data_IF_983852273184
#
_entry.id   IF_983852273184
#
_cell.length_a   1.000
_cell.length_b   1.000
_cell.length_c   1.000
_cell.angle_alpha   90.00
_cell.angle_beta   90.00
_cell.angle_gamma   90.00
#
_symmetry.space_group_name_H-M   'P 1'
#
loop_
_entity.id
_entity.type
_entity.pdbx_description
1 polymer ?
#
# COMPACT_ATOMS: atom_id res chain seq x y z
N UNK A 1 -25.97 24.62 35.75
CA UNK A 1 -25.18 24.05 34.31
C UNK A 1 -25.80 22.85 33.67
N UNK A 2 -26.81 23.09 32.55
CA UNK A 2 -27.39 22.04 31.98
C UNK A 2 -26.39 20.97 31.03
N UNK A 3 -26.03 20.18 31.06
CA UNK A 3 -25.21 18.68 31.05
C UNK A 3 -25.50 19.27 29.41
N UNK A 4 -23.94 19.24 28.88
CA UNK A 4 -23.98 19.07 27.61
C UNK A 4 -24.26 18.16 26.70
N UNK A 5 -25.69 17.29 26.61
CA UNK A 5 -25.51 16.26 25.69
C UNK A 5 -24.31 16.10 24.47
N UNK A 6 -23.66 15.48 25.02
CA UNK A 6 -22.39 14.94 23.90
C UNK A 6 -23.48 14.12 23.05
N UNK A 7 -23.87 14.27 21.75
CA UNK A 7 -23.85 13.40 20.64
C UNK A 7 -23.20 12.10 20.61
N UNK A 8 -24.20 11.19 20.93
CA UNK A 8 -23.48 9.91 20.38
C UNK A 8 -22.73 9.97 18.67
N UNK A 9 -23.10 10.63 18.39
CA UNK A 9 -22.78 10.40 16.85
C UNK A 9 -21.19 11.38 16.32
N UNK A 10 -20.84 11.71 17.49
CA UNK A 10 -19.55 12.63 16.35
C UNK A 10 -18.37 11.50 16.79
N UNK A 11 -18.54 10.47 17.28
CA UNK A 11 -17.50 8.85 17.14
C UNK A 11 -17.91 8.56 15.78
N UNK A 12 -19.10 8.61 15.27
CA UNK A 12 -18.67 7.96 14.15
C UNK A 12 -17.66 9.16 12.75
N UNK A 13 -17.76 10.11 13.00
CA UNK A 13 -17.49 11.40 11.92
C UNK A 13 -15.51 10.78 12.04
N UNK A 14 -14.91 10.75 13.42
CA UNK A 14 -13.73 10.88 13.84
C UNK A 14 -13.45 9.09 13.08
N UNK A 15 -14.00 8.21 13.28
CA UNK A 15 -14.17 6.83 13.20
C UNK A 15 -14.08 7.03 11.28
N UNK A 16 -14.67 7.56 10.29
CA UNK A 16 -14.73 7.59 8.77
C UNK A 16 -13.56 8.39 8.10
N UNK A 17 -13.01 9.48 9.09
CA UNK A 17 -12.00 10.35 8.95
C UNK A 17 -10.72 9.32 9.28
N UNK A 18 -10.70 8.49 10.14
CA UNK A 18 -9.46 7.76 10.09
C UNK A 18 -9.60 6.87 9.08
N UNK A 19 -10.50 5.78 8.75
CA UNK A 19 -10.38 5.40 7.86
C UNK A 19 -10.00 5.99 6.20
N UNK A 20 -10.42 6.70 5.96
CA UNK A 20 -10.13 8.07 5.06
C UNK A 20 -8.45 8.17 4.88
N UNK A 21 -8.29 8.68 5.90
CA UNK A 21 -6.99 9.20 6.26
C UNK A 21 -6.30 7.88 5.65
N UNK A 22 -6.31 6.49 6.54
CA UNK A 22 -5.81 5.15 6.35
C UNK A 22 -5.50 5.22 4.53
N UNK A 23 -6.79 5.01 4.16
CA UNK A 23 -6.84 4.66 2.87
C UNK A 23 -6.25 5.12 1.92
N UNK A 24 -5.82 6.71 2.12
CA UNK A 24 -5.21 7.95 1.58
C UNK A 24 -3.40 7.59 1.25
N UNK A 25 -3.34 7.01 2.83
CA UNK A 25 -2.26 6.29 3.87
C UNK A 25 -1.47 5.17 2.92
N UNK A 26 -2.11 4.71 2.66
CA UNK A 26 -2.31 3.35 2.13
C UNK A 26 -2.04 3.04 0.87
N UNK A 27 -2.82 4.19 -0.13
CA UNK A 27 -2.79 4.32 -1.48
C UNK A 27 -1.47 4.91 -1.71
N UNK A 28 -0.60 5.99 -0.68
CA UNK A 28 0.23 6.92 -0.74
C UNK A 28 1.71 5.83 -1.07
N UNK A 29 1.71 4.86 0.31
CA UNK A 29 2.07 4.01 0.45
C UNK A 29 3.09 2.99 -0.88
N UNK A 30 1.69 2.60 -1.79
CA UNK A 30 1.88 1.71 -2.84
C UNK A 30 2.12 2.33 -4.14
N UNK A 31 1.94 3.58 -4.20
CA UNK A 31 2.46 4.35 -5.23
C UNK A 31 3.51 5.42 -5.20
N UNK A 32 3.94 5.91 -4.16
CA UNK A 32 4.81 6.87 -3.83
C UNK A 32 6.28 6.18 -3.10
N UNK A 33 5.93 5.51 -2.22
CA UNK A 33 7.35 4.66 -1.38
C UNK A 33 8.26 4.11 -2.17
N UNK A 34 9.30 4.10 -2.18
CA UNK A 34 10.39 3.55 -3.13
C UNK A 34 10.74 2.74 -2.11
N UNK A 35 10.13 1.73 -1.51
CA UNK A 35 10.57 0.52 -0.54
C UNK A 35 9.82 -0.53 -1.03
N UNK A 36 11.07 -1.66 -0.72
CA UNK A 36 10.57 -3.04 -1.09
C UNK A 36 10.15 -3.91 0.17
N UNK A 37 9.55 -4.25 0.65
CA UNK A 37 9.29 -5.13 2.11
C UNK A 37 9.44 -6.55 1.51
N UNK A 38 10.50 -7.29 2.02
CA UNK A 38 10.57 -8.71 2.27
C UNK A 38 9.21 -9.28 2.38
N UNK A 39 9.48 -10.49 1.88
CA UNK A 39 8.34 -11.52 1.31
C UNK A 39 7.60 -11.81 2.76
N UNK A 40 8.45 -11.77 4.13
CA UNK A 40 8.40 -12.20 5.18
C UNK A 40 7.53 -10.88 5.95
N UNK A 41 7.81 -9.98 5.54
CA UNK A 41 6.53 -8.79 5.92
C UNK A 41 5.69 -8.66 5.68
N UNK A 42 5.07 -9.25 4.03
CA UNK A 42 4.47 -9.27 3.14
C UNK A 42 3.34 -10.19 3.63
N UNK A 43 3.97 -11.49 4.20
CA UNK A 43 3.04 -12.14 4.85
C UNK A 43 2.70 -12.24 6.60
N UNK A 44 3.42 -11.56 7.10
CA UNK A 44 3.19 -11.09 8.63
C UNK A 44 2.25 -9.80 8.88
N UNK A 45 2.18 -8.82 7.72
CA UNK A 45 1.20 -7.62 7.72
C UNK A 45 -0.20 -8.44 7.04
N UNK A 46 -0.26 -9.66 6.33
CA UNK A 46 -1.27 -10.13 5.84
C UNK A 46 -1.97 -10.79 7.11
N UNK A 47 -1.55 -11.63 7.77
CA UNK A 47 -2.06 -12.03 9.13
C UNK A 47 -2.48 -11.04 9.96
N UNK A 48 -1.64 -10.25 10.42
CA UNK A 48 -1.56 -8.88 11.25
C UNK A 48 -3.09 -7.87 11.21
N UNK A 49 -3.54 -7.95 9.45
CA UNK A 49 -4.77 -7.20 8.85
C UNK A 49 -5.94 -8.08 9.57
N UNK A 50 -5.50 -9.53 8.97
CA UNK A 50 -6.70 -10.62 9.29
C UNK A 50 -7.23 -10.23 10.68
N UNK A 51 -6.03 -10.82 11.63
CA UNK A 51 -6.39 -10.89 12.83
C UNK A 51 -7.24 -9.48 12.91
N UNK A 52 -6.28 -8.24 12.99
CA UNK A 52 -7.31 -7.04 13.29
C UNK A 52 -8.71 -7.41 12.75
N UNK A 53 -8.75 -7.65 11.98
CA UNK A 53 -10.39 -7.95 11.37
C UNK A 53 -11.13 -8.92 11.57
N UNK A 54 -10.90 -9.90 12.56
CA UNK A 54 -11.14 -10.97 13.00
C UNK A 54 -11.78 -10.42 14.90
N UNK A 55 -10.90 -9.60 15.33
CA UNK A 55 -11.34 -8.61 16.55
C UNK A 55 -12.55 -7.30 16.39
N UNK A 56 -12.40 -6.81 14.90
CA UNK A 56 -13.78 -5.84 14.58
C UNK A 56 -14.72 -6.65 14.22
N UNK A 57 -14.66 -7.70 13.83
CA UNK A 57 -15.58 -8.72 13.45
C UNK A 57 -16.29 -8.56 15.03
N UNK A 58 -15.75 -9.13 15.90
CA UNK A 58 -15.95 -9.99 17.02
C UNK A 58 -16.80 -8.71 17.69
N UNK A 59 -15.91 -7.29 17.66
CA UNK A 59 -16.56 -6.57 18.81
C UNK A 59 -17.88 -6.54 18.30
N UNK A 60 -18.24 -6.07 16.77
CA UNK A 60 -19.44 -5.84 15.64
C UNK A 60 -20.33 -6.78 16.05
N UNK A 61 -19.88 -8.04 16.33
CA UNK A 61 -21.19 -9.29 17.13
C UNK A 61 -21.55 -8.99 18.17
N UNK A 62 -20.63 -8.27 19.20
CA UNK A 62 -21.02 -8.50 20.84
C UNK A 62 -22.20 -7.21 20.45
N UNK A 63 -22.11 -6.13 19.61
CA UNK A 63 -22.67 -5.04 19.84
C UNK A 63 -24.28 -5.09 19.26
N UNK A 64 -24.30 -6.22 18.45
CA UNK A 64 -25.13 -6.80 17.77
C UNK A 64 -26.33 -7.90 18.76
N UNK A 65 -25.45 -8.57 19.45
CA UNK A 65 -25.49 -9.19 20.25
C UNK A 65 -26.38 -8.69 21.55
N UNK A 66 -26.13 -7.77 22.10
CA UNK A 66 -26.39 -7.18 22.98
C UNK A 66 -27.55 -5.75 22.91
N UNK A 67 -27.92 -5.63 21.41
CA UNK A 67 -28.82 -4.74 20.38
C UNK A 67 -28.82 -3.25 20.92
N UNK A 68 -26.95 -2.82 21.37
CA UNK A 68 -26.60 -1.85 21.04
C UNK A 68 -26.20 -0.94 19.85
N UNK A 69 -26.39 -1.96 19.02
CA UNK A 69 -25.99 -1.71 17.15
C UNK A 69 -27.55 -0.88 16.98
N UNK A 70 -27.11 0.34 17.49
CA UNK A 70 -28.11 1.22 17.47
C UNK A 70 -27.97 2.00 15.63
N UNK A 71 -28.61 1.84 14.41
CA UNK A 71 -28.76 2.50 13.26
C UNK A 71 -28.94 3.58 13.93
N UNK A 72 -28.59 4.56 12.75
CA UNK A 72 -28.48 6.34 13.07
C UNK A 72 -29.75 6.45 13.06
N UNK A 73 -30.94 7.28 13.73
CA UNK A 73 -31.82 7.56 13.92
C UNK A 73 -32.87 7.96 12.79
N UNK A 74 -31.96 8.21 12.07
CA UNK A 74 -32.21 9.44 10.26
C UNK A 74 -32.08 8.26 9.60
N UNK A 75 -31.85 6.91 9.74
CA UNK A 75 -32.33 5.94 8.67
C UNK A 75 -33.45 4.80 8.77
N UNK A 76 -34.39 5.18 9.70
CA UNK A 76 -35.72 5.10 10.09
C UNK A 76 -36.56 4.87 9.20
N UNK A 77 -36.20 6.08 7.81
CA UNK A 77 -36.76 6.13 6.51
C UNK A 77 -36.27 5.19 5.36
N UNK A 78 -35.14 4.69 5.85
CA UNK A 78 -34.19 3.95 4.72
C UNK A 78 -35.21 2.44 5.15
N UNK A 79 -36.52 2.16 4.43
CA UNK A 79 -37.33 0.75 4.25
C UNK A 79 -36.12 -0.64 4.09
N UNK A 80 -34.93 0.04 4.03
CA UNK A 80 -34.21 -1.36 4.01
C UNK A 80 -32.72 -0.85 5.00
N UNK A 81 -33.57 -1.75 6.28
CA UNK A 81 -32.51 -1.85 7.31
C UNK A 81 -31.09 -2.02 6.87
N UNK A 82 -30.06 -2.00 7.05
CA UNK A 82 -28.78 -2.48 6.48
C UNK A 82 -28.76 -4.10 7.33
N UNK A 83 -28.76 -5.04 6.14
CA UNK A 83 -28.67 -6.22 6.63
C UNK A 83 -27.32 -6.87 6.54
N UNK A 84 -27.51 -7.81 7.78
CA UNK A 84 -26.46 -8.11 8.82
C UNK A 84 -24.95 -8.29 7.96
N UNK A 85 -25.48 -8.60 6.66
CA UNK A 85 -23.72 -8.71 5.44
C UNK A 85 -23.41 -7.84 5.19
N UNK A 86 -23.76 -6.67 5.40
CA UNK A 86 -22.96 -4.91 5.54
C UNK A 86 -21.76 -5.08 7.01
N UNK A 87 -22.29 -5.83 7.74
CA UNK A 87 -21.27 -6.30 9.05
C UNK A 87 -19.92 -7.29 8.69
N UNK A 88 -19.92 -7.46 7.38
CA UNK A 88 -18.73 -9.03 6.73
C UNK A 88 -18.14 -8.07 5.77
N UNK A 89 -19.07 -7.28 4.89
CA UNK A 89 -18.28 -6.26 4.12
C UNK A 89 -17.43 -4.98 4.39
N UNK A 90 -18.02 -4.27 5.43
CA UNK A 90 -17.53 -3.29 5.78
C UNK A 90 -15.81 -3.41 6.60
N UNK A 91 -15.97 -4.17 7.23
CA UNK A 91 -14.57 -5.14 7.88
C UNK A 91 -13.52 -5.56 6.88
N UNK A 92 -14.02 -5.81 5.78
CA UNK A 92 -13.26 -6.57 4.59
C UNK A 92 -12.22 -5.11 4.09
N UNK A 93 -12.80 -4.12 3.78
CA UNK A 93 -12.13 -3.02 3.22
C UNK A 93 -11.44 -2.54 4.26
N UNK A 94 -11.51 -2.77 5.42
CA UNK A 94 -10.39 -3.04 6.68
C UNK A 94 -9.11 -3.35 6.20
N UNK A 95 -9.24 -4.61 5.84
CA UNK A 95 -7.91 -5.64 5.36
C UNK A 95 -7.43 -4.68 3.92
N UNK A 96 -8.21 -4.59 3.30
CA UNK A 96 -7.47 -3.92 1.79
C UNK A 96 -6.56 -2.56 2.32
N UNK A 97 -7.20 -1.77 3.49
CA UNK A 97 -6.72 -0.09 3.73
C UNK A 97 -5.40 -0.87 4.62
N UNK A 98 -6.11 -1.86 5.88
CA UNK A 98 -4.80 -2.00 6.84
C UNK A 98 -3.11 -2.41 6.18
N UNK A 99 -3.82 -3.50 5.40
CA UNK A 99 -2.40 -4.22 5.07
C UNK A 99 -1.47 -3.57 4.05
N UNK A 100 -1.72 -1.97 3.40
CA UNK A 100 -0.66 -1.70 3.01
C UNK A 100 -0.31 -0.54 3.72
N UNK A 101 -0.82 -0.27 5.14
CA UNK A 101 0.06 0.81 6.14
C UNK A 101 0.95 -0.29 7.04
N UNK A 102 0.47 -1.50 7.17
CA UNK A 102 1.33 -2.22 7.82
C UNK A 102 2.62 -2.70 7.30
N UNK A 103 2.36 -3.13 5.95
CA UNK A 103 3.38 -3.76 5.04
C UNK A 103 4.74 -2.61 4.70
N UNK A 104 4.15 -1.44 4.27
CA UNK A 104 5.32 -0.85 4.51
C UNK A 104 5.30 0.54 5.24
N UNK A 105 4.82 1.18 6.69
CA UNK A 105 5.70 2.24 7.28
C UNK A 105 6.27 1.36 8.54
N UNK A 106 5.99 0.90 9.14
CA UNK A 106 6.63 0.20 10.52
C UNK A 106 7.88 -0.48 10.11
N UNK A 107 7.99 -1.40 8.82
CA UNK A 107 9.33 -1.69 8.16
C UNK A 107 9.83 -1.04 7.14
N UNK A 108 9.43 0.39 6.50
CA UNK A 108 10.05 1.23 6.48
C UNK A 108 11.18 2.15 7.50
N UNK A 109 10.16 2.92 8.44
CA UNK A 109 10.60 3.33 9.54
C UNK A 109 12.06 2.54 10.21
N UNK A 110 11.57 1.16 10.15
CA UNK A 110 12.82 0.49 11.23
C UNK A 110 14.12 0.53 9.96
N UNK A 111 13.86 0.33 8.63
CA UNK A 111 14.92 0.41 7.61
C UNK A 111 15.63 1.60 7.58
N UNK A 112 14.84 3.02 7.64
CA UNK A 112 15.57 3.95 7.67
C UNK A 112 16.36 4.39 9.02
N UNK A 113 16.05 3.91 10.03
CA UNK A 113 16.50 3.87 11.33
C UNK A 113 17.71 3.08 11.84
N UNK A 114 17.58 1.47 11.37
CA UNK A 114 18.61 0.70 11.82
C UNK A 114 19.09 0.05 10.50
N UNK A 115 18.90 0.44 9.26
CA UNK A 115 19.43 -0.43 7.97
C UNK A 115 20.49 0.16 7.26
N UNK A 116 21.45 -0.28 6.55
CA UNK A 116 22.29 -0.17 6.63
C UNK A 116 22.76 0.51 5.20
N UNK A 117 23.44 2.00 4.52
CA UNK A 117 23.28 2.55 3.19
C UNK A 117 24.54 2.16 2.77
N UNK A 118 24.00 1.29 1.11
CA UNK A 118 24.72 0.93 0.46
C UNK A 118 24.98 0.69 -0.91
N UNK A 119 25.37 0.55 -1.69
CA UNK A 119 25.30 0.68 -3.46
C UNK A 119 25.37 0.02 -4.09
N UNK A 120 24.57 -0.87 -5.05
CA UNK A 120 24.19 -2.14 -5.57
C UNK A 120 24.48 -1.83 -6.95
N UNK A 121 25.03 -2.58 -7.52
CA UNK A 121 24.79 -2.50 -9.24
C UNK A 121 23.89 -3.50 -9.61
N UNK A 122 23.17 -3.14 -10.76
CA UNK A 122 22.22 -4.42 -11.42
C UNK A 122 21.97 -4.53 -12.37
N UNK A 123 21.91 -5.46 -12.83
CA UNK A 123 21.24 -5.70 -14.67
C UNK A 123 20.10 -5.45 -14.84
N UNK A 124 19.69 -4.36 -15.11
CA UNK A 124 18.12 -4.45 -15.80
C UNK A 124 18.03 -3.67 -17.67
N UNK A 125 16.81 -3.83 -17.90
CA UNK A 125 16.37 -3.40 -19.42
C UNK A 125 15.22 -2.93 -19.55
N UNK A 126 15.06 -1.99 -20.31
CA UNK A 126 13.79 -1.03 -20.36
C UNK A 126 13.02 -2.11 -20.92
N UNK A 127 11.27 -2.30 -20.06
CA UNK A 127 10.59 -3.18 -20.53
C UNK A 127 9.41 -2.22 -20.86
N UNK A 128 8.21 -2.58 -21.47
CA UNK A 128 7.45 -2.15 -21.84
C UNK A 128 5.86 -2.92 -21.27
N UNK A 129 5.09 -2.39 -20.62
CA UNK A 129 4.24 -3.48 -20.11
C UNK A 129 2.45 -2.90 -19.89
N UNK A 130 1.70 -3.25 -19.95
CA UNK A 130 0.28 -3.38 -20.02
C UNK A 130 -1.06 -3.25 -19.56
N UNK A 131 -0.78 -2.34 -18.70
CA UNK A 131 -1.72 -2.14 -17.41
C UNK A 131 -3.25 -2.69 -17.92
N UNK A 132 -4.35 -2.62 -17.17
CA UNK A 132 -5.67 -2.56 -16.97
C UNK A 132 -5.92 -2.03 -18.19
N UNK A 133 -7.09 -2.37 -18.76
CA UNK A 133 -7.75 -1.58 -19.86
C UNK A 133 -7.22 -1.18 -21.27
N UNK A 134 -6.08 -1.94 -21.32
CA UNK A 134 -4.49 -1.07 -22.61
C UNK A 134 -3.82 -0.34 -22.43
N UNK A 135 -4.00 0.26 -21.49
CA UNK A 135 -2.53 1.07 -20.58
C UNK A 135 -1.95 0.98 -21.23
N UNK A 136 -0.59 1.21 -21.56
CA UNK A 136 0.66 1.18 -21.71
C UNK A 136 1.44 1.80 -20.71
N UNK A 137 2.45 1.61 -19.92
CA UNK A 137 3.70 1.81 -19.16
C UNK A 137 4.87 1.61 -19.16
N UNK A 138 5.94 1.74 -18.93
CA UNK A 138 7.24 1.77 -19.49
C UNK A 138 8.38 1.58 -17.71
N UNK A 139 8.69 0.31 -17.75
CA UNK A 139 9.62 0.58 -16.75
C UNK A 139 11.07 0.47 -17.02
N UNK A 140 11.94 0.31 -15.92
CA UNK A 140 13.04 -0.81 -16.04
C UNK A 140 12.83 -1.94 -15.11
N UNK A 141 13.28 -3.37 -15.93
CA UNK A 141 13.02 -4.44 -15.34
C UNK A 141 13.80 -4.64 -13.89
N UNK A 142 13.78 -4.29 -12.49
CA UNK A 142 14.45 -4.27 -11.49
C UNK A 142 14.33 -5.57 -10.59
N UNK A 143 14.63 -6.55 -9.65
CA UNK A 143 14.15 -7.11 -8.32
C UNK A 143 13.38 -6.76 -7.61
N UNK A 144 13.41 -5.11 -7.56
CA UNK A 144 12.94 -4.03 -6.65
C UNK A 144 11.28 -4.46 -7.35
N UNK A 145 10.41 -3.98 -6.63
CA UNK A 145 8.95 -3.97 -6.10
C UNK A 145 8.54 -2.79 -7.25
N UNK A 146 7.45 -2.72 -8.25
CA UNK A 146 7.65 -1.72 -9.45
C UNK A 146 7.50 -0.38 -8.85
N UNK A 147 8.37 0.06 -7.91
CA UNK A 147 8.69 1.48 -7.28
C UNK A 147 8.23 2.37 -8.17
N UNK A 148 7.90 3.65 -7.67
CA UNK A 148 7.53 5.19 -9.29
C UNK A 148 9.45 5.15 -9.57
N UNK A 149 10.31 5.44 -9.10
CA UNK A 149 11.43 5.92 -9.65
C UNK A 149 11.83 4.86 -10.50
N UNK A 150 11.54 3.48 -11.32
CA UNK A 150 11.70 2.86 -12.09
C UNK A 150 10.87 3.05 -12.99
N UNK A 151 9.78 3.48 -13.51
CA UNK A 151 8.99 4.19 -13.76
C UNK A 151 9.99 5.42 -15.03
N UNK A 152 9.70 4.94 -16.35
CA UNK A 152 10.03 5.44 -17.58
C UNK A 152 9.06 6.43 -18.18
N UNK A 153 9.27 7.52 -18.94
CA UNK A 153 8.66 8.24 -19.83
C UNK A 153 9.03 7.38 -21.27
N UNK A 154 8.01 8.00 -22.30
CA UNK A 154 8.06 7.43 -23.61
C UNK A 154 9.68 7.43 -24.58
N UNK A 155 9.92 8.78 -24.25
CA UNK A 155 11.95 8.89 -24.65
C UNK A 155 12.25 8.30 -23.48
N UNK A 156 12.51 7.82 -22.43
CA UNK A 156 13.66 7.58 -21.88
C UNK A 156 13.34 5.68 -22.63
N UNK A 157 12.64 5.21 -22.31
CA UNK A 157 11.82 3.81 -22.89
C UNK A 157 12.43 3.96 -24.56
N UNK A 158 12.42 4.47 -25.33
CA UNK A 158 13.07 4.42 -26.58
C UNK A 158 14.39 4.93 -26.99
N UNK A 159 15.15 5.68 -25.39
CA UNK A 159 16.71 5.63 -25.67
C UNK A 159 17.25 4.36 -24.87
N UNK A 160 16.36 3.43 -24.42
CA UNK A 160 16.90 2.62 -23.34
C UNK A 160 16.52 0.79 -23.88
N UNK A 161 15.09 1.01 -24.96
CA UNK A 161 15.13 0.00 -25.28
C UNK A 161 15.99 -0.83 -26.58
N UNK A 162 15.96 -2.51 -26.08
CA UNK A 162 16.60 -3.24 -26.92
C UNK A 162 18.63 -3.20 -26.52
N UNK A 163 18.60 -2.38 -25.03
CA UNK A 163 19.74 -2.25 -24.99
C UNK A 163 19.95 -3.11 -22.94
N UNK A 164 20.86 -3.65 -22.53
CA UNK A 164 21.54 -4.13 -21.57
C UNK A 164 21.86 -3.18 -20.67
N UNK A 165 21.47 -2.38 -19.42
CA UNK A 165 21.83 -1.21 -18.39
C UNK A 165 22.45 -2.12 -17.21
N UNK A 166 23.45 -1.32 -16.73
CA UNK A 166 24.00 -1.72 -15.49
C UNK A 166 23.36 0.08 -15.07
N UNK A 167 22.55 -0.50 -13.76
CA UNK A 167 22.02 0.67 -13.36
C UNK A 167 22.79 0.49 -11.90
N UNK A 168 23.05 1.77 -11.27
CA UNK A 168 24.07 1.89 -10.05
C UNK A 168 22.80 2.39 -8.93
N UNK A 169 22.23 2.10 -7.73
CA UNK A 169 21.35 2.55 -7.06
C UNK A 169 21.88 2.71 -5.67
N UNK A 170 21.72 3.70 -4.64
CA UNK A 170 21.70 3.86 -3.41
C UNK A 170 20.46 3.41 -2.91
N UNK A 171 21.08 2.33 -2.08
CA UNK A 171 19.92 1.84 -0.98
C UNK A 171 20.28 1.71 0.37
N UNK A 172 19.14 1.76 1.22
CA UNK A 172 19.14 1.26 2.86
C UNK A 172 18.53 0.26 2.97
N UNK A 173 19.65 -0.84 2.92
CA UNK A 173 19.60 -2.56 3.17
C UNK A 173 18.89 -2.48 4.49
N UNK A 174 17.60 -3.04 4.78
CA UNK A 174 17.18 -3.41 6.21
C UNK A 174 16.50 -4.81 6.24
N UNK A 175 16.65 -5.21 7.57
CA UNK A 175 16.11 -6.32 7.82
C UNK A 175 14.35 -6.83 7.33
N UNK A 176 13.77 -6.03 7.12
CA UNK A 176 12.42 -5.91 6.53
C UNK A 176 12.18 -5.72 5.51
N UNK A 177 13.22 -4.98 4.44
CA UNK A 177 12.98 -4.31 3.41
C UNK A 177 14.17 -3.70 2.95
N UNK A 178 14.36 -2.86 1.55
CA UNK A 178 14.95 -2.17 0.80
C UNK A 178 14.40 -0.72 0.49
N UNK A 179 15.45 0.29 1.37
CA UNK A 179 14.88 1.78 0.43
C UNK A 179 15.58 2.13 -0.17
N UNK A 180 15.15 2.49 -1.53
CA UNK A 180 16.39 2.74 -2.68
C UNK A 180 15.33 4.52 -2.49
N UNK A 181 16.59 5.05 -2.32
CA UNK A 181 17.24 6.63 -2.04
C UNK A 181 17.46 6.85 -3.39
N UNK A 182 17.76 6.82 -4.41
CA UNK A 182 18.11 7.26 -5.59
C UNK A 182 19.11 6.22 -6.57
N UNK A 183 18.83 6.18 -8.14
CA UNK A 183 19.87 5.92 -9.09
C UNK A 183 20.75 7.18 -9.50
N UNK A 184 22.09 6.53 -9.25
CA UNK A 184 23.31 7.43 -8.94
C UNK A 184 23.77 7.50 -10.64
N UNK A 185 23.43 6.34 -11.43
CA UNK A 185 23.41 6.68 -12.77
C UNK A 185 22.89 5.07 -13.73
N UNK A 186 23.12 5.24 -14.89
CA UNK A 186 23.17 4.48 -16.18
C UNK A 186 23.90 4.36 -16.66
N UNK A 187 23.94 3.39 -17.15
CA UNK A 187 25.25 3.00 -18.02
C UNK A 187 25.19 1.74 -18.99
N UNK A 188 25.01 1.48 -20.04
CA UNK A 188 24.67 0.95 -21.19
C UNK A 188 25.71 0.27 -21.76
N UNK A 189 25.57 -0.87 -21.39
CA UNK A 189 26.48 -2.28 -21.85
C UNK A 189 26.75 -2.68 -23.36
N UNK A 190 25.53 -3.12 -23.31
CA UNK A 190 25.84 -3.67 -24.76
C UNK A 190 24.40 -3.46 -25.58
N UNK A 191 24.57 -3.10 -27.23
CA UNK A 191 23.08 -3.59 -28.09
C UNK A 191 22.22 -4.55 -28.17
N UNK A 192 21.24 -4.88 -27.60
CA UNK A 192 20.61 -6.26 -28.18
C UNK A 192 20.58 -6.09 -29.75
N UNK A 193 21.01 -7.17 -30.18
CA UNK A 193 21.31 -7.12 -31.60
C UNK A 193 19.96 -8.40 -31.99
N UNK A 194 18.79 -8.13 -32.05
CA UNK A 194 17.72 -9.10 -32.66
C UNK A 194 18.28 -9.66 -33.66
N UNK A 195 18.89 -11.09 -34.02
CA UNK A 195 18.68 -11.39 -35.27
C UNK A 195 17.00 -11.69 -35.53
#
# INVERSE_FOLDING_TARGET
MKPKNISKYYYHEYVLITFLLLAISGLFAIFALDFTPTLQVKIGAFIVSTLIYLVILIYFYILYRQEEWVIPRTWKNAHNKPKFYFLFLLPLFAILILYPNIMFYPPLLHTMIFGQPTVVTINTTAVKKHGKKGSIYYSFKTPYDTSRIFRLNSIEYENYKNQFLHMKLSIIQGRFGTYIQNIESIQTLKTIQNK
#
